data_IF_845311396952
#
_entry.id   IF_845311396952
#
_cell.length_a   1.000
_cell.length_b   1.000
_cell.length_c   1.000
_cell.angle_alpha   90.00
_cell.angle_beta   90.00
_cell.angle_gamma   90.00
#
_symmetry.space_group_name_H-M   'P 1'
#
loop_
_entity.id
_entity.type
_entity.pdbx_description
1 polymer ?
#
# COMPACT_ATOMS: atom_id res chain seq x y z
N UNK A 1 12.75 2.65 -1.77
CA UNK A 1 13.26 1.77 -0.57
C UNK A 1 13.29 0.47 -1.39
N UNK A 2 14.41 -0.58 -1.00
CA UNK A 2 14.13 -1.53 -1.62
C UNK A 2 13.17 -2.86 -1.17
N UNK A 3 12.70 -3.40 -2.73
CA UNK A 3 11.92 -4.66 -2.55
C UNK A 3 12.08 -5.09 -0.97
N UNK A 4 13.13 -5.88 -0.62
CA UNK A 4 13.16 -6.33 0.79
C UNK A 4 12.66 -5.69 1.96
N UNK A 5 12.90 -4.31 2.00
CA UNK A 5 12.11 -3.60 3.06
C UNK A 5 10.70 -3.59 3.13
N UNK A 6 9.91 -3.92 2.22
CA UNK A 6 8.81 -4.08 2.13
C UNK A 6 8.41 -5.35 2.76
N UNK A 7 8.91 -6.58 3.28
CA UNK A 7 8.43 -7.55 4.03
C UNK A 7 8.07 -6.87 5.85
N UNK A 8 7.99 -6.00 5.94
CA UNK A 8 7.87 -6.05 7.47
C UNK A 8 6.77 -4.79 7.09
N UNK A 9 5.93 -4.19 6.20
CA UNK A 9 5.34 -3.30 5.76
C UNK A 9 4.25 -3.61 5.01
N UNK A 10 4.19 -4.73 4.56
CA UNK A 10 2.97 -5.12 3.22
C UNK A 10 2.58 -6.99 3.71
N UNK A 11 1.31 -7.65 4.34
CA UNK A 11 1.23 -8.48 4.29
C UNK A 11 1.39 -9.55 3.64
N UNK A 12 1.61 -10.85 3.56
CA UNK A 12 2.22 -12.14 2.66
C UNK A 12 2.87 -11.69 1.52
N UNK A 13 4.15 -11.04 1.98
CA UNK A 13 5.04 -10.09 1.22
C UNK A 13 5.90 -11.02 0.29
N UNK A 14 6.06 -12.78 0.18
CA UNK A 14 6.22 -14.10 -0.43
C UNK A 14 5.38 -14.08 -1.91
N UNK A 15 3.96 -13.74 -1.20
CA UNK A 15 2.94 -14.35 -2.33
C UNK A 15 2.89 -13.13 -3.70
N UNK A 16 3.09 -11.43 -2.93
CA UNK A 16 3.27 -10.47 -3.44
C UNK A 16 4.48 -10.48 -3.69
N UNK A 17 5.55 -10.84 -4.11
CA UNK A 17 7.14 -10.35 -4.02
C UNK A 17 6.84 -10.15 -6.08
N UNK A 18 6.39 -11.09 -7.26
CA UNK A 18 6.44 -10.47 -8.12
C UNK A 18 5.96 -9.06 -9.11
N UNK A 19 4.88 -8.85 -8.15
CA UNK A 19 4.00 -7.92 -7.79
C UNK A 19 5.11 -6.50 -7.67
N UNK A 20 5.45 -6.54 -6.27
CA UNK A 20 6.29 -5.54 -5.99
C UNK A 20 7.79 -5.29 -6.68
N UNK A 21 8.10 -6.29 -6.93
CA UNK A 21 9.25 -6.20 -7.98
C UNK A 21 9.13 -5.62 -9.35
N UNK A 22 7.64 -5.76 -9.94
CA UNK A 22 7.05 -5.11 -11.07
C UNK A 22 6.84 -4.16 -10.58
N UNK A 23 6.45 -3.76 -9.73
CA UNK A 23 6.03 -2.07 -9.15
C UNK A 23 7.39 -1.07 -8.84
N UNK A 24 8.73 -1.52 -8.99
CA UNK A 24 9.79 -1.27 -8.21
C UNK A 24 10.10 -0.40 -9.95
N UNK A 25 9.54 -0.78 -10.92
CA UNK A 25 10.13 -0.32 -12.20
C UNK A 25 8.90 0.21 -12.78
N UNK A 26 7.62 0.64 -12.01
CA UNK A 26 6.74 1.29 -12.54
C UNK A 26 6.64 2.79 -12.46
N UNK A 27 6.84 3.88 -13.31
CA UNK A 27 7.03 4.75 -13.55
C UNK A 27 6.46 6.06 -12.56
N UNK A 28 4.77 5.41 -12.84
CA UNK A 28 3.85 5.75 -11.72
C UNK A 28 4.08 5.97 -10.65
N UNK A 29 4.56 4.55 -9.80
CA UNK A 29 5.01 4.72 -8.81
C UNK A 29 5.97 5.30 -7.76
N UNK A 30 6.75 5.97 -8.65
CA UNK A 30 7.54 7.01 -8.72
C UNK A 30 7.10 8.14 -8.09
N UNK A 31 6.41 8.75 -8.88
CA UNK A 31 5.70 10.28 -8.87
C UNK A 31 4.62 10.17 -7.71
N UNK A 32 4.61 9.51 -6.89
CA UNK A 32 2.82 9.44 -5.76
C UNK A 32 4.06 8.92 -4.75
N UNK A 33 3.09 9.17 -3.08
CA UNK A 33 3.26 8.98 -2.36
C UNK A 33 2.03 9.02 -1.54
N UNK A 34 1.62 7.94 -0.12
CA UNK A 34 0.55 8.48 0.28
C UNK A 34 0.32 9.40 1.95
N UNK A 35 -0.36 9.88 1.78
CA UNK A 35 -0.60 10.52 3.30
C UNK A 35 -1.37 9.86 4.09
N UNK A 36 -1.27 9.97 5.07
CA UNK A 36 -2.02 9.09 5.88
C UNK A 36 -2.93 10.05 7.08
N UNK A 37 -4.16 9.95 6.54
CA UNK A 37 -5.21 11.28 7.74
C UNK A 37 -5.86 11.11 8.88
N UNK A 38 -5.86 9.39 8.92
CA UNK A 38 -6.34 8.76 9.84
C UNK A 38 -6.31 7.17 9.57
N UNK A 39 -6.38 7.00 11.56
CA UNK A 39 -5.49 5.52 11.68
C UNK A 39 -6.73 5.25 12.40
N UNK A 40 -7.99 4.33 12.50
CA UNK A 40 -8.55 3.74 13.75
C UNK A 40 -8.89 2.10 13.39
N UNK A 41 -7.91 1.83 15.15
CA UNK A 41 -7.87 0.08 15.33
C UNK A 41 -9.36 -0.30 14.87
N UNK A 42 -9.68 -1.08 14.92
CA UNK A 42 -10.82 -2.14 14.45
C UNK A 42 -10.36 -3.87 15.42
N UNK A 43 -10.28 -3.52 16.81
CA UNK A 43 -9.69 -4.42 17.72
C UNK A 43 -8.28 -4.63 17.51
N UNK A 44 -7.43 -5.44 17.62
CA UNK A 44 -5.85 -5.79 18.28
C UNK A 44 -5.56 -6.01 17.68
N UNK A 45 -5.63 -6.47 15.91
CA UNK A 45 -5.02 -6.45 15.46
C UNK A 45 -5.49 -6.21 13.58
N UNK A 46 -6.21 -5.55 13.46
CA UNK A 46 -6.70 -4.76 12.76
C UNK A 46 -7.07 -3.02 12.68
N UNK A 47 -7.10 -2.29 11.91
CA UNK A 47 -6.76 -0.82 11.92
C UNK A 47 -7.35 -0.82 10.33
N UNK A 48 -8.17 0.40 10.41
CA UNK A 48 -9.05 1.20 9.09
C UNK A 48 -7.97 2.05 8.96
N UNK A 49 -7.47 2.47 7.24
CA UNK A 49 -6.41 3.49 7.27
C UNK A 49 -7.43 4.09 6.48
N UNK A 50 -7.32 5.50 6.54
CA UNK A 50 -8.05 6.71 5.22
C UNK A 50 -6.54 7.24 5.28
N UNK A 51 -6.29 7.68 3.78
CA UNK A 51 -5.28 8.33 3.61
C UNK A 51 -5.81 9.24 2.03
N UNK A 52 -4.50 9.47 1.44
CA UNK A 52 -4.54 10.23 0.17
C UNK A 52 -3.55 9.67 -0.67
N UNK A 53 -3.59 9.30 -1.68
CA UNK A 53 -2.70 9.56 -3.07
C UNK A 53 -2.40 10.84 -3.65
N UNK A 54 -0.89 11.71 -2.99
CA UNK A 54 -0.77 12.60 -3.57
C UNK A 54 0.14 12.65 -4.34
N UNK A 55 1.19 13.29 -5.82
CA UNK A 55 2.00 13.19 -5.84
C UNK A 55 3.22 13.75 -5.08
N UNK A 56 4.29 13.23 -5.40
CA UNK A 56 5.30 13.08 -4.42
C UNK A 56 5.97 14.33 -4.52
N UNK A 57 5.95 15.60 -5.38
CA UNK A 57 6.83 16.40 -5.69
C UNK A 57 6.03 17.83 -5.23
N UNK A 58 4.67 17.83 -5.28
CA UNK A 58 3.77 19.18 -5.56
C UNK A 58 2.55 18.86 -4.26
N UNK A 59 2.68 17.67 -3.71
CA UNK A 59 1.11 17.13 -2.84
C UNK A 59 -0.33 17.68 -3.12
N UNK A 60 -0.53 17.80 -4.47
CA UNK A 60 -1.81 17.50 -5.10
C UNK A 60 -2.13 16.13 -4.96
N UNK A 61 -3.67 16.28 -4.66
CA UNK A 61 -4.40 14.96 -4.64
C UNK A 61 -4.76 14.46 -5.51
N UNK A 62 -3.79 12.91 -5.72
CA UNK A 62 -4.61 12.54 -7.06
C UNK A 62 -5.44 11.08 -6.62
N UNK A 63 -5.85 10.33 -5.53
CA UNK A 63 -6.38 9.89 -4.95
C UNK A 63 -7.11 9.99 -3.90
N UNK A 64 -8.02 11.36 -3.50
CA UNK A 64 -8.43 11.57 -2.54
C UNK A 64 -9.26 10.75 -1.35
N UNK A 65 -8.71 10.57 -0.40
CA UNK A 65 -10.56 10.07 0.64
C UNK A 65 -10.41 8.90 0.54
N UNK A 66 -9.05 7.67 0.29
CA UNK A 66 -8.89 6.34 -0.29
C UNK A 66 -9.07 5.97 1.54
N UNK A 67 -9.48 4.85 1.55
CA UNK A 67 -9.79 4.18 2.37
C UNK A 67 -9.15 2.41 2.03
N UNK A 68 -8.70 2.10 3.40
CA UNK A 68 -7.51 0.77 3.07
C UNK A 68 -7.23 0.42 4.94
N UNK A 69 -6.91 -0.91 4.84
CA UNK A 69 -7.05 -2.20 6.02
C UNK A 69 -5.61 -2.09 6.33
N UNK A 70 -5.10 -1.55 7.64
CA UNK A 70 -3.56 -2.11 7.91
C UNK A 70 -3.78 -3.53 9.24
N UNK A 71 -2.96 -4.59 9.02
CA UNK A 71 -3.34 -5.74 9.78
C UNK A 71 -2.26 -5.79 10.72
N UNK A 72 -2.29 -6.40 12.22
CA UNK A 72 -1.14 -6.52 12.93
C UNK A 72 -0.38 -7.83 13.09
N UNK A 73 0.92 -8.19 11.96
CA UNK A 73 1.21 -9.45 12.19
C UNK A 73 2.59 -9.43 13.14
N UNK A 74 2.42 -10.28 13.87
CA UNK A 74 3.83 -10.29 15.03
C UNK A 74 3.49 -8.42 15.91
N UNK A 75 4.66 -7.77 16.21
CA UNK A 75 4.19 -6.73 16.55
C UNK A 75 4.45 -5.42 15.54
N UNK A 76 4.06 -5.48 14.35
CA UNK A 76 3.83 -4.74 13.32
C UNK A 76 3.15 -4.69 12.78
N UNK A 77 2.72 -3.52 12.54
CA UNK A 77 1.50 -3.06 11.46
C UNK A 77 1.92 -2.96 9.86
N UNK A 78 1.41 -3.34 9.13
CA UNK A 78 1.72 -3.89 7.28
C UNK A 78 0.09 -3.47 6.80
N UNK A 79 0.53 -2.99 5.87
CA UNK A 79 -0.59 -3.11 4.52
C UNK A 79 -1.56 -4.67 4.36
N UNK A 80 -2.45 -4.58 4.64
CA UNK A 80 -3.23 -5.77 3.79
C UNK A 80 -3.20 -5.95 2.52
N UNK A 81 -2.88 -7.45 2.61
CA UNK A 81 -2.79 -7.86 0.76
C UNK A 81 -4.04 -7.31 -0.04
N UNK A 82 -5.20 -7.29 0.65
CA UNK A 82 -6.14 -6.55 -0.16
C UNK A 82 -6.14 -4.85 -0.49
N UNK A 83 -5.65 -4.36 0.22
CA UNK A 83 -5.14 -3.07 0.36
C UNK A 83 -4.13 -2.53 -0.70
N UNK A 84 -3.17 -3.53 -0.82
CA UNK A 84 -1.61 -3.46 -1.68
C UNK A 84 -2.66 -3.53 -3.22
N UNK A 85 -3.37 -4.54 -3.06
CA UNK A 85 -3.72 -5.64 -4.40
C UNK A 85 -4.58 -4.57 -5.32
N UNK A 86 -5.77 -3.87 -4.39
CA UNK A 86 -6.42 -2.64 -4.59
C UNK A 86 -5.89 -1.43 -5.65
N UNK A 87 -4.88 -0.88 -4.63
CA UNK A 87 -3.90 -0.15 -5.23
C UNK A 87 -3.30 -0.10 -6.50
N UNK A 88 -2.35 -1.41 -6.55
CA UNK A 88 -1.75 -2.07 -7.82
C UNK A 88 -3.18 -1.77 -8.70
N UNK A 89 -4.03 -2.47 -8.66
CA UNK A 89 -4.98 -2.46 -9.97
C UNK A 89 -5.70 -1.21 -10.50
N UNK A 90 -5.63 -0.23 -9.81
CA UNK A 90 -5.33 1.19 -10.44
C UNK A 90 -4.08 1.81 -10.79
N UNK A 91 -2.88 1.21 -10.25
CA UNK A 91 -2.14 1.40 -11.26
C UNK A 91 -1.79 0.88 -12.50
N UNK A 92 -2.20 -0.60 -12.36
CA UNK A 92 -1.88 -1.41 -13.74
C UNK A 92 -3.39 -2.51 -13.68
N UNK A 93 -4.03 -2.36 -14.37
CA UNK A 93 -5.39 -3.06 -14.26
C UNK A 93 -4.87 -4.44 -14.87
N UNK A 94 -3.92 -5.00 -15.17
CA UNK A 94 -3.28 -6.45 -15.55
C UNK A 94 -2.40 -6.61 -14.22
N UNK A 95 -2.33 -5.92 -13.63
CA UNK A 95 -1.30 -6.59 -12.48
C UNK A 95 -2.01 -7.95 -11.66
N UNK A 96 -1.22 -8.92 -11.63
CA UNK A 96 -1.98 -9.71 -10.71
C UNK A 96 -1.64 -10.04 -9.38
N UNK A 97 -2.39 -10.09 -8.41
CA UNK A 97 -2.39 -10.23 -7.01
C UNK A 97 -3.11 -11.76 -7.04
N UNK A 98 -1.93 -12.58 -5.79
CA UNK A 98 -2.40 -13.69 -5.85
C UNK A 98 -4.09 -13.93 -4.66
#
# INVERSE_FOLDING_TARGET
MPVSAKKNIVENYNALLPTLQTQTTNPQAAGIKAKVDDVTLQGSKQAQVKYDIVNAKDGTPLLPNASGVALKVGDNWVVSEQTFCQLIKLSDQNAKCP
#
